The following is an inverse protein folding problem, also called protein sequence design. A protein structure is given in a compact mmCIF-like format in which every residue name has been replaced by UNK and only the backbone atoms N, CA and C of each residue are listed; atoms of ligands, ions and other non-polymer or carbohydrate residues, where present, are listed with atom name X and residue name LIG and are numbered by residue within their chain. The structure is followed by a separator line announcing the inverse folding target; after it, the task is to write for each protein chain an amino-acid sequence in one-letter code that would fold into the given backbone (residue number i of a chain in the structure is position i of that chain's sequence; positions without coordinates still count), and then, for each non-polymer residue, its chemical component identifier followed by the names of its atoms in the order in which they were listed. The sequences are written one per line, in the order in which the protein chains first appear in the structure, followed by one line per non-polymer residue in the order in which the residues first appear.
data_IF_840919271634
#
_entry.id   IF_840919271634
#
_cell.length_a   1.000
_cell.length_b   1.000
_cell.length_c   1.000
_cell.angle_alpha   90.00
_cell.angle_beta   90.00
_cell.angle_gamma   90.00
#
_symmetry.space_group_name_H-M   'P 1'
#
loop_
_entity.id
_entity.type
_entity.pdbx_description
1 polymer ?
#
# COMPACT_ATOMS: atom_id res chain seq x y z
N UNK A 1 -12.58 14.61 28.22
CA UNK A 1 -12.04 14.19 28.91
C UNK A 1 -12.52 12.90 29.33
N UNK A 2 -11.88 12.23 28.68
CA UNK A 2 -12.62 10.59 28.64
C UNK A 2 -11.75 10.01 29.97
N UNK A 3 -12.20 9.21 30.57
CA UNK A 3 -11.46 8.75 32.13
C UNK A 3 -10.89 7.36 31.61
N UNK A 4 -9.41 7.51 32.17
CA UNK A 4 -8.70 6.25 32.06
C UNK A 4 -9.04 5.03 32.85
N UNK A 5 -9.20 3.70 32.81
CA UNK A 5 -9.78 2.74 33.56
C UNK A 5 -8.29 1.52 34.27
N UNK A 6 -7.84 2.60 35.02
CA UNK A 6 -7.02 1.87 36.05
C UNK A 6 -7.50 0.72 36.66
N UNK A 7 -7.40 -0.99 36.45
CA UNK A 7 -7.36 -2.23 37.43
C UNK A 7 -6.03 -2.17 37.95
N UNK A 8 -5.60 -1.77 39.42
CA UNK A 8 -4.67 -2.54 40.23
C UNK A 8 -5.01 -3.82 40.34
N UNK A 9 -4.94 -4.75 40.23
CA UNK A 9 -4.71 -5.98 40.81
C UNK A 9 -2.98 -6.19 41.40
N UNK A 10 -2.82 -6.44 42.44
CA UNK A 10 -1.74 -6.68 43.50
C UNK A 10 -1.94 -7.94 44.10
N UNK A 11 -1.16 -8.48 43.85
CA UNK A 11 -1.27 -10.01 43.96
C UNK A 11 0.11 -10.37 44.28
N UNK A 12 1.26 -10.48 45.32
CA UNK A 12 2.29 -11.02 46.00
C UNK A 12 2.35 -12.38 45.91
N UNK A 13 2.65 -13.39 45.50
CA UNK A 13 3.82 -14.18 46.11
C UNK A 13 5.05 -15.19 45.10
N UNK A 14 6.14 -15.22 46.42
CA UNK A 14 7.17 -16.07 46.32
C UNK A 14 8.02 -16.01 45.16
N UNK A 15 9.75 -16.32 46.16
CA UNK A 15 10.56 -16.47 45.01
C UNK A 15 10.89 -18.43 45.37
N UNK A 16 11.19 -18.53 44.23
CA UNK A 16 11.73 -19.88 43.88
C UNK A 16 13.25 -19.57 42.92
N UNK A 17 14.48 -19.84 43.30
CA UNK A 17 15.41 -20.20 43.08
C UNK A 17 15.65 -21.63 42.28
N UNK A 18 16.37 -22.03 40.69
CA UNK A 18 16.42 -22.80 40.39
C UNK A 18 17.12 -22.79 39.80
N UNK A 19 18.47 -22.51 39.09
CA UNK A 19 18.84 -22.40 38.24
C UNK A 19 19.08 -24.02 37.50
N UNK A 20 18.81 -24.66 36.27
CA UNK A 20 18.93 -25.14 35.60
C UNK A 20 19.54 -24.67 34.22
N UNK A 21 20.34 -24.72 33.68
CA UNK A 21 21.01 -23.88 32.33
C UNK A 21 20.73 -25.12 31.16
N UNK A 22 19.55 -24.40 30.29
CA UNK A 22 19.07 -25.07 29.03
C UNK A 22 19.98 -24.43 28.06
N UNK A 23 21.14 -24.55 27.36
CA UNK A 23 21.50 -24.03 26.17
C UNK A 23 21.00 -23.90 25.24
N UNK A 24 20.69 -22.67 25.08
CA UNK A 24 19.93 -22.19 24.04
C UNK A 24 20.31 -22.79 22.44
N UNK A 25 19.47 -23.55 22.28
CA UNK A 25 19.18 -23.79 20.62
C UNK A 25 19.17 -22.09 19.90
N UNK A 26 20.32 -21.59 19.33
CA UNK A 26 20.12 -20.32 18.62
C UNK A 26 18.99 -20.65 17.39
N UNK A 27 18.05 -20.63 18.05
CA UNK A 27 17.05 -20.15 16.88
C UNK A 27 17.35 -18.86 16.09
N UNK A 28 18.34 -18.62 15.31
CA UNK A 28 18.15 -17.48 14.09
C UNK A 28 16.67 -16.83 14.28
N UNK A 29 17.43 -15.83 14.50
CA UNK A 29 15.79 -14.77 14.42
C UNK A 29 15.35 -14.14 13.58
N UNK A 30 14.83 -15.25 12.31
CA UNK A 30 13.72 -14.93 11.46
C UNK A 30 12.72 -15.28 12.22
N UNK A 31 12.32 -14.20 12.45
CA UNK A 31 10.81 -13.97 12.82
C UNK A 31 9.78 -14.75 11.83
N UNK A 32 8.86 -15.44 12.55
CA UNK A 32 7.72 -15.77 11.18
C UNK A 32 6.91 -15.29 10.42
N UNK A 33 7.14 -14.97 9.05
CA UNK A 33 6.00 -14.18 8.85
C UNK A 33 4.43 -14.27 9.14
N UNK A 34 4.10 -12.65 9.14
CA UNK A 34 3.00 -12.61 9.37
C UNK A 34 1.57 -13.53 8.46
N UNK A 35 0.48 -14.05 8.94
CA UNK A 35 -0.44 -14.96 8.79
C UNK A 35 -0.67 -14.01 7.19
N UNK A 36 -1.32 -14.92 6.25
CA UNK A 36 -2.08 -14.46 5.28
C UNK A 36 -3.65 -13.56 5.84
N UNK A 37 -4.07 -12.53 4.80
CA UNK A 37 -3.69 -12.28 3.53
C UNK A 37 -2.16 -11.06 4.26
N UNK A 38 -1.45 -10.95 3.40
CA UNK A 38 -0.01 -10.51 3.66
C UNK A 38 0.86 -10.26 2.69
N UNK A 39 1.58 -8.37 2.47
CA UNK A 39 2.27 -8.28 1.61
C UNK A 39 3.96 -7.98 1.79
N UNK A 40 4.85 -8.26 1.18
CA UNK A 40 6.00 -8.90 1.74
C UNK A 40 6.61 -7.05 0.93
N UNK A 41 7.70 -6.74 2.07
CA UNK A 41 8.11 -5.62 1.22
C UNK A 41 9.21 -5.78 1.31
N UNK A 42 10.21 -5.83 -0.16
CA UNK A 42 11.56 -6.02 -0.07
C UNK A 42 12.10 -5.68 -1.57
N UNK A 43 13.29 -5.50 -1.49
CA UNK A 43 13.86 -5.04 -3.02
C UNK A 43 13.05 -3.85 -3.59
N UNK A 44 12.50 -2.94 -3.00
CA UNK A 44 12.12 -2.22 -3.88
C UNK A 44 10.83 -2.29 -4.51
N UNK A 45 10.12 -3.24 -3.80
CA UNK A 45 8.50 -3.66 -4.69
C UNK A 45 7.90 -4.45 -3.25
N UNK A 46 6.44 -4.51 -3.42
CA UNK A 46 5.73 -4.52 -2.95
C UNK A 46 5.47 -6.54 -3.92
N UNK A 47 5.38 -7.11 -2.71
CA UNK A 47 5.51 -8.90 -3.21
C UNK A 47 3.97 -9.90 -2.29
N UNK A 48 3.02 -9.62 -2.70
CA UNK A 48 2.82 -9.92 -4.41
C UNK A 48 2.36 -7.67 -4.31
N UNK A 49 2.13 -7.72 -5.66
CA UNK A 49 2.16 -6.30 -6.35
C UNK A 49 0.71 -5.93 -6.55
N UNK A 50 -0.49 -7.21 -6.45
CA UNK A 50 -1.44 -7.54 -6.75
C UNK A 50 -1.58 -8.43 -5.54
N UNK A 51 -2.90 -7.79 -4.82
CA UNK A 51 -3.34 -8.89 -3.89
C UNK A 51 -4.97 -9.08 -4.05
N UNK A 52 -5.82 -10.11 -4.50
CA UNK A 52 -7.14 -10.09 -3.91
C UNK A 52 -7.46 -10.53 -2.72
N UNK A 53 -8.23 -9.98 -2.32
CA UNK A 53 -8.85 -10.53 -0.86
C UNK A 53 -10.39 -10.20 -0.90
N UNK A 54 -10.66 -10.71 0.06
CA UNK A 54 -12.74 -10.56 0.61
C UNK A 54 -12.88 -9.14 1.28
N UNK A 55 -14.30 -8.69 1.43
CA UNK A 55 -14.67 -7.37 2.37
C UNK A 55 -14.77 -7.68 3.31
N UNK A 56 -14.05 -7.38 4.04
CA UNK A 56 -14.02 -7.01 5.37
C UNK A 56 -12.34 -7.68 6.10
N UNK A 57 -11.34 -8.34 5.03
CA UNK A 57 -9.78 -8.77 5.61
C UNK A 57 -9.31 -7.84 6.22
N UNK A 58 -8.47 -8.23 6.40
CA UNK A 58 -6.99 -7.61 7.07
C UNK A 58 -5.72 -7.77 6.45
N UNK A 59 -5.22 -6.87 5.35
CA UNK A 59 -3.72 -7.07 5.28
C UNK A 59 -2.70 -6.98 5.85
N UNK A 60 -1.28 -7.62 6.15
CA UNK A 60 -0.76 -7.00 6.96
C UNK A 60 1.01 -6.68 5.56
N UNK A 61 1.03 -5.44 5.68
CA UNK A 61 2.55 -5.33 5.46
C UNK A 61 3.49 -6.14 5.80
N UNK A 62 4.92 -6.48 5.72
CA UNK A 62 5.51 -6.46 6.66
C UNK A 62 6.85 -6.41 5.99
N UNK A 63 7.96 -5.24 5.90
CA UNK A 63 9.15 -5.49 6.01
C UNK A 63 10.54 -6.27 6.15
N UNK A 64 10.76 -7.05 5.17
CA UNK A 64 11.59 -7.98 5.85
C UNK A 64 13.20 -7.67 5.17
N UNK A 65 13.22 -6.45 5.13
CA UNK A 65 14.77 -5.46 4.54
C UNK A 65 15.28 -4.61 5.83
N UNK A 66 16.66 -4.53 5.45
CA UNK A 66 16.71 -2.89 6.83
C UNK A 66 16.86 -1.88 5.63
N UNK A 67 15.86 -1.63 4.44
CA UNK A 67 15.65 -0.59 3.57
C UNK A 67 14.82 -0.13 4.50
N UNK A 68 14.25 1.19 4.88
CA UNK A 68 13.00 1.51 5.05
C UNK A 68 11.79 1.86 4.09
N UNK A 69 10.83 1.48 4.19
CA UNK A 69 9.40 1.34 3.38
C UNK A 69 8.51 2.14 4.43
N UNK A 70 7.50 2.57 3.07
CA UNK A 70 6.29 3.00 3.73
C UNK A 70 5.05 1.87 3.12
N UNK A 71 4.16 2.37 3.49
CA UNK A 71 2.85 1.79 2.99
C UNK A 71 1.63 3.34 2.37
N UNK A 72 1.43 3.92 1.79
CA UNK A 72 0.30 5.33 1.41
C UNK A 72 -0.02 5.11 0.59
N UNK A 73 -1.59 4.89 0.56
CA UNK A 73 -2.63 4.96 -0.48
C UNK A 73 -2.40 5.86 -1.05
N UNK A 74 -3.40 6.06 -2.89
CA UNK A 74 -3.09 6.98 -3.13
C UNK A 74 -4.24 7.53 -2.97
N UNK A 75 -4.51 8.63 -2.49
CA UNK A 75 -5.85 9.14 -1.76
C UNK A 75 -7.44 9.21 -2.84
N UNK A 76 -6.61 9.51 -4.35
CA UNK A 76 -7.56 9.49 -5.44
C UNK A 76 -8.11 8.02 -5.83
N UNK A 77 -7.30 7.07 -5.55
CA UNK A 77 -7.41 5.83 -6.45
C UNK A 77 -7.57 4.63 -5.10
N UNK A 78 -8.18 4.89 -4.25
CA UNK A 78 -9.10 4.05 -3.68
C UNK A 78 -10.48 4.29 -3.96
N UNK A 79 -11.26 3.82 -3.28
CA UNK A 79 -13.07 4.30 -3.46
C UNK A 79 -13.57 5.31 -2.54
N UNK A 80 -14.31 5.78 -3.26
CA UNK A 80 -14.52 7.22 -2.56
C UNK A 80 -15.11 7.15 -0.62
N UNK A 81 -15.75 5.86 -0.90
CA UNK A 81 -16.19 6.04 0.33
C UNK A 81 -15.30 4.71 1.40
N UNK A 82 -13.88 4.89 1.00
CA UNK A 82 -12.99 3.89 1.97
C UNK A 82 -12.69 4.94 2.82
N UNK A 83 -11.92 4.18 3.73
CA UNK A 83 -10.88 4.82 4.89
C UNK A 83 -9.77 5.14 4.77
N UNK A 84 -9.32 6.10 4.49
CA UNK A 84 -7.78 6.54 3.61
C UNK A 84 -6.77 5.40 4.59
N UNK A 85 -5.33 5.03 4.24
CA UNK A 85 -4.46 4.29 4.72
C UNK A 85 -3.05 4.78 4.43
N UNK A 86 -2.30 5.14 5.79
CA UNK A 86 -0.53 4.75 5.40
C UNK A 86 -0.34 4.73 6.63
N UNK A 87 1.02 3.93 6.44
CA UNK A 87 2.15 2.91 7.79
C UNK A 87 2.45 4.23 8.96
N UNK A 88 2.19 5.38 8.86
CA UNK A 88 2.17 6.13 9.82
C UNK A 88 0.90 7.09 10.69
N UNK A 89 -0.47 5.95 10.34
CA UNK A 89 -1.54 6.47 10.77
C UNK A 89 -1.86 8.11 10.23
N UNK A 90 -1.93 8.61 9.46
CA UNK A 90 -2.24 9.93 8.33
C UNK A 90 -3.53 9.78 8.02
N UNK A 91 -4.50 10.71 8.22
CA UNK A 91 -6.02 11.03 7.89
C UNK A 91 -5.53 11.28 6.03
N UNK A 92 -4.34 11.86 5.40
CA UNK A 92 -4.52 11.96 3.73
C UNK A 92 -3.07 12.01 3.40
N UNK A 93 -3.06 11.69 2.09
CA UNK A 93 -1.76 11.64 1.40
C UNK A 93 -0.76 12.88 1.49
N UNK A 94 -1.38 14.11 1.20
CA UNK A 94 -0.85 15.67 1.42
C UNK A 94 0.20 15.06 3.10
N UNK A 95 -0.67 14.74 4.31
CA UNK A 95 -0.28 14.94 5.45
C UNK A 95 0.93 13.54 5.44
N UNK A 96 0.75 12.72 4.82
CA UNK A 96 1.86 12.02 4.28
C UNK A 96 2.74 12.13 3.96
N UNK A 97 2.65 12.77 2.87
CA UNK A 97 4.21 12.72 1.92
C UNK A 97 4.93 13.68 2.84
N UNK A 98 4.29 14.73 3.54
CA UNK A 98 4.93 15.91 4.77
C UNK A 98 5.17 15.23 5.48
N UNK A 99 5.00 14.53 6.22
CA UNK A 99 5.65 14.10 7.27
C UNK A 99 6.19 12.86 7.26
N UNK A 100 6.29 12.52 6.47
CA UNK A 100 7.84 11.35 6.09
C UNK A 100 9.19 12.35 5.89
N UNK A 101 10.00 11.52 6.43
CA UNK A 101 11.27 12.10 7.00
C UNK A 101 12.53 10.95 6.44
N UNK A 102 13.41 11.49 5.46
CA UNK A 102 14.15 10.15 5.07
C UNK A 102 15.37 10.37 6.44
N UNK A 103 15.41 11.20 7.55
CA UNK A 103 16.41 11.05 8.73
C UNK A 103 15.54 10.56 9.74
N UNK A 104 16.63 9.69 10.33
CA UNK A 104 16.00 8.96 12.03
C UNK A 104 16.64 10.49 12.81
N UNK A 105 15.81 10.42 14.03
CA UNK A 105 16.21 11.35 14.83
C UNK A 105 15.76 12.67 15.52
N UNK A 106 14.84 12.91 14.60
CA UNK A 106 14.02 14.49 14.91
C UNK A 106 12.55 14.60 15.38
N UNK A 107 11.85 13.31 15.30
CA UNK A 107 10.57 13.50 15.63
C UNK A 107 10.12 11.42 16.40
N UNK A 108 8.84 11.59 17.39
CA UNK A 108 8.91 10.10 17.29
C UNK A 108 8.84 9.55 16.52
N UNK A 109 9.63 8.55 16.48
CA UNK A 109 9.94 7.84 15.35
C UNK A 109 8.50 7.24 14.70
N UNK A 110 6.97 6.73 15.54
CA UNK A 110 6.38 6.05 14.72
C UNK A 110 5.66 7.08 14.38
N UNK A 111 5.62 8.37 13.88
CA UNK A 111 5.13 9.45 13.35
C UNK A 111 5.43 9.82 12.38
N UNK A 112 6.51 8.57 11.40
CA UNK A 112 6.97 9.13 10.27
C UNK A 112 6.49 7.85 8.87
N UNK A 113 5.31 7.31 9.62
CA UNK A 113 5.12 5.71 8.29
C UNK A 113 6.40 5.38 8.10
N UNK A 114 7.70 4.88 8.54
CA UNK A 114 8.62 4.40 8.60
C UNK A 114 8.81 3.38 9.10
N UNK A 115 8.47 2.06 8.17
CA UNK A 115 8.79 0.26 8.35
C UNK A 115 9.90 0.21 7.89
N UNK A 116 10.79 0.00 9.30
CA UNK A 116 12.05 -0.67 9.15
C UNK A 116 11.96 -2.48 9.33
N UNK A 117 12.85 -2.68 8.99
CA UNK A 117 12.78 -4.08 9.43
C UNK A 117 11.97 -4.73 10.27
N UNK A 118 10.86 -5.98 9.93
CA UNK A 118 10.34 -6.09 10.82
C UNK A 118 9.36 -5.84 11.51
N UNK A 119 9.09 -4.30 10.56
CA UNK A 119 7.69 -3.29 10.90
C UNK A 119 7.05 -3.79 10.06
N UNK A 120 5.54 -3.61 11.41
CA UNK A 120 4.30 -4.46 9.81
C UNK A 120 3.47 -3.52 10.19
N UNK A 121 2.17 -2.99 9.02
CA UNK A 121 1.14 -2.51 9.00
C UNK A 121 -0.06 -3.16 8.51
N UNK A 122 -1.12 -2.79 9.35
CA UNK A 122 -2.33 -3.67 8.99
C UNK A 122 -3.50 -2.64 8.44
N UNK A 123 -4.37 -2.93 7.36
CA UNK A 123 -5.25 -2.11 7.26
C UNK A 123 -6.56 -3.05 6.84
N UNK A 124 -7.72 -2.59 7.54
CA UNK A 124 -9.15 -3.93 7.58
C UNK A 124 -9.44 -2.42 6.34
N UNK A 125 -10.00 -3.86 5.14
CA UNK A 125 -10.71 -3.27 4.13
C UNK A 125 -12.42 -3.64 3.95
N UNK A 126 -13.09 -2.48 4.10
CA UNK A 126 -14.58 -3.15 4.29
C UNK A 126 -15.15 -2.46 3.13
N UNK A 127 -14.77 -1.86 2.25
CA UNK A 127 -15.13 -1.16 0.77
C UNK A 127 -14.85 -2.09 -0.39
N UNK A 128 -15.83 -2.21 -1.37
CA UNK A 128 -15.32 -2.77 -2.09
C UNK A 128 -14.99 -1.74 -3.49
N UNK A 129 -13.65 -2.19 -4.26
CA UNK A 129 -13.00 -2.16 -5.55
C UNK A 129 -11.21 -1.91 -5.35
N UNK A 130 -10.56 -1.04 -5.90
CA UNK A 130 -9.36 -1.47 -6.12
C UNK A 130 -8.37 -0.27 -5.03
N UNK A 131 -7.66 -0.69 -4.75
CA UNK A 131 -7.02 0.57 -3.44
C UNK A 131 -5.28 0.04 -4.10
N UNK A 132 -5.24 1.40 -5.06
CA UNK A 132 -3.60 1.60 -5.34
C UNK A 132 -2.54 2.27 -4.37
N UNK A 133 -1.71 1.87 -3.94
CA UNK A 133 -0.70 2.39 -2.70
C UNK A 133 0.51 2.44 -3.33
N UNK A 134 1.55 3.21 -2.72
CA UNK A 134 2.91 3.32 -3.11
C UNK A 134 3.72 3.47 -1.73
N UNK A 135 4.87 3.54 -1.94
CA UNK A 135 6.14 3.62 -0.91
C UNK A 135 7.04 5.38 -1.50
N UNK A 136 6.80 5.54 -0.33
CA UNK A 136 7.25 7.47 -0.65
C UNK A 136 8.51 7.70 -1.18
N UNK A 137 9.80 6.89 -0.34
CA UNK A 137 11.00 7.14 -0.75
C UNK A 137 11.02 6.49 -2.32
N UNK A 138 10.29 5.53 -2.73
CA UNK A 138 10.64 4.70 -4.11
C UNK A 138 9.58 5.30 -5.30
N UNK A 139 8.69 6.43 -4.90
CA UNK A 139 8.16 6.71 -6.23
C UNK A 139 8.65 6.95 -6.93
N UNK A 140 9.52 8.28 -7.29
CA UNK A 140 10.34 8.92 -8.25
C UNK A 140 11.55 8.04 -9.04
N UNK A 141 11.60 7.05 -8.44
CA UNK A 141 12.86 6.29 -8.96
C UNK A 141 12.67 5.05 -9.68
N UNK A 142 11.56 4.19 -8.83
CA UNK A 142 11.65 2.78 -9.84
C UNK A 142 10.09 2.13 -9.62
N UNK A 143 9.12 3.44 -9.14
CA UNK A 143 8.00 3.19 -8.73
C UNK A 143 7.53 2.17 -8.11
N UNK A 144 7.87 1.90 -6.75
CA UNK A 144 7.46 0.86 -5.89
C UNK A 144 5.76 1.02 -5.49
N UNK A 145 5.19 0.52 -6.33
CA UNK A 145 3.48 0.42 -6.21
C UNK A 145 2.94 -0.82 -6.06
N UNK A 146 1.95 -0.90 -5.85
CA UNK A 146 0.76 -2.07 -4.95
C UNK A 146 -0.93 -1.57 -5.92
N UNK A 147 -1.34 -2.76 -5.20
CA UNK A 147 -2.73 -2.49 -5.64
C UNK A 147 -3.53 -3.82 -4.63
N UNK A 148 -4.22 -3.08 -3.61
CA UNK A 148 -5.46 -4.24 -2.72
C UNK A 148 -6.68 -4.80 -3.82
N UNK A 149 -7.56 -5.24 -4.09
CA UNK A 149 -8.08 -5.70 -5.04
C UNK A 149 -9.61 -6.24 -3.90
N UNK A 150 -10.28 -5.57 -3.42
CA UNK A 150 -11.44 -5.75 -2.26
C UNK A 150 -12.92 -6.52 -3.48
N UNK A 151 -12.81 -8.20 -3.40
CA UNK A 151 -14.33 -8.44 -3.80
C UNK A 151 -15.43 -7.40 -3.12
N UNK A 152 -16.41 -7.65 -4.30
CA UNK A 152 -17.44 -7.37 -3.81
C UNK A 152 -18.53 -8.54 -2.61
N UNK A 153 -19.58 -8.25 -2.49
CA UNK A 153 -20.64 -9.42 -1.38
C UNK A 153 -20.46 -10.81 -2.69
N UNK A 154 -20.77 -10.63 -3.66
CA UNK A 154 -20.95 -11.68 -4.82
C UNK A 154 -19.49 -12.06 -5.07
N UNK A 155 -18.35 -11.70 -4.13
CA UNK A 155 -17.26 -12.56 -4.53
C UNK A 155 -16.47 -12.30 -6.23
N UNK A 156 -17.21 -11.46 -6.44
CA UNK A 156 -16.68 -10.99 -8.16
C UNK A 156 -15.52 -10.26 -7.91
N UNK A 157 -14.78 -9.54 -9.11
CA UNK A 157 -13.90 -8.10 -9.11
C UNK A 157 -14.53 -7.31 -9.14
N UNK A 158 -14.76 -6.38 -8.66
CA UNK A 158 -15.31 -4.98 -8.80
C UNK A 158 -14.62 -3.94 -9.97
N UNK A 159 -15.02 -3.56 -11.04
CA UNK A 159 -14.89 -2.86 -11.86
C UNK A 159 -14.06 -2.07 -11.66
N UNK A 160 -12.84 -1.75 -11.86
CA UNK A 160 -12.12 -0.58 -11.47
C UNK A 160 -12.67 0.88 -11.77
N UNK A 161 -12.86 1.70 -10.90
CA UNK A 161 -13.41 3.09 -11.44
C UNK A 161 -13.03 3.46 -12.61
N UNK A 162 -14.67 3.45 -13.20
CA UNK A 162 -14.59 3.38 -14.87
C UNK A 162 -13.80 4.03 -15.58
N UNK A 163 -12.60 3.66 -15.88
CA UNK A 163 -11.98 4.49 -16.82
C UNK A 163 -12.74 5.35 -17.82
N UNK A 164 -12.94 6.70 -17.70
CA UNK A 164 -13.91 7.51 -18.24
C UNK A 164 -13.44 7.43 -19.93
N UNK A 165 -14.56 6.69 -20.48
CA UNK A 165 -14.12 6.61 -22.04
C UNK A 165 -14.22 7.77 -22.28
N UNK A 166 -13.60 8.68 -23.42
CA UNK A 166 -13.59 9.67 -24.06
C UNK A 166 -14.72 10.15 -25.11
N UNK A 167 -15.41 10.53 -25.18
CA UNK A 167 -16.51 10.44 -26.33
C UNK A 167 -15.18 11.06 -27.71
N UNK A 168 -14.75 10.30 -27.99
CA UNK A 168 -14.30 10.71 -28.92
C UNK A 168 -13.91 9.48 -29.97
N UNK A 169 -13.67 9.38 -31.37
CA UNK A 169 -13.88 8.83 -32.32
C UNK A 169 -12.66 7.42 -32.45
N UNK A 170 -12.00 7.64 -31.53
CA UNK A 170 -10.60 6.70 -31.26
C UNK A 170 -10.44 6.60 -29.88
N UNK A 171 -10.36 5.81 -29.59
CA UNK A 171 -9.47 5.40 -27.89
C UNK A 171 -8.23 5.04 -27.89
N UNK A 172 -7.02 5.47 -27.31
CA UNK A 172 -5.93 5.18 -27.16
C UNK A 172 -5.71 4.63 -25.58
N UNK A 173 -5.79 3.36 -25.36
CA UNK A 173 -5.55 2.81 -23.96
C UNK A 173 -3.98 2.97 -23.68
N UNK A 174 -3.80 3.73 -22.21
CA UNK A 174 -2.87 3.76 -21.78
C UNK A 174 -2.05 2.73 -21.12
N UNK A 175 -1.15 1.71 -21.49
CA UNK A 175 -1.15 0.43 -20.77
C UNK A 175 0.28 0.84 -20.01
N UNK A 176 0.97 -0.13 -19.13
CA UNK A 176 1.57 0.55 -18.00
C UNK A 176 3.07 1.07 -18.92
N UNK A 177 3.58 0.25 -20.35
CA UNK A 177 4.78 0.81 -20.88
C UNK A 177 4.52 1.48 -22.08
N UNK A 178 3.29 1.38 -22.64
CA UNK A 178 2.97 0.80 -23.80
C UNK A 178 1.41 1.69 -24.24
N UNK A 179 1.46 2.05 -25.38
CA UNK A 179 -0.25 2.56 -25.58
C UNK A 179 -0.63 1.60 -26.69
N UNK A 180 -2.11 0.98 -26.33
CA UNK A 180 -2.35 0.19 -27.28
C UNK A 180 -4.00 1.00 -28.07
N UNK A 181 -4.02 1.41 -29.69
CA UNK A 181 -3.20 0.33 -30.26
C UNK A 181 -2.16 1.26 -30.92
N UNK A 182 -0.76 0.49 -30.69
CA UNK A 182 0.52 0.94 -30.75
C UNK A 182 0.56 2.29 -31.96
N UNK A 183 -0.12 2.00 -33.42
CA UNK A 183 -0.09 2.98 -34.17
C UNK A 183 -1.65 2.81 -34.86
N UNK A 184 -2.09 4.19 -35.15
CA UNK A 184 -3.27 4.38 -35.35
C UNK A 184 -3.55 5.42 -36.54
N UNK A 185 -3.87 4.88 -37.80
CA UNK A 185 -4.77 5.25 -39.00
C UNK A 185 -5.83 6.41 -38.51
N UNK A 186 -6.11 7.57 -38.60
CA UNK A 186 -7.33 8.50 -38.76
C UNK A 186 -7.57 9.06 -40.24
N UNK A 187 -8.88 9.59 -39.79
CA UNK A 187 -9.28 10.66 -41.17
C UNK A 187 -9.35 11.96 -40.81
N UNK A 188 -8.99 12.85 -41.32
CA UNK A 188 -8.55 14.51 -41.05
C UNK A 188 -10.00 14.94 -40.51
N UNK A 189 -10.17 15.32 -39.12
CA UNK A 189 -11.17 15.97 -38.11
C UNK A 189 -11.56 14.67 -37.18
N UNK A 190 -10.96 13.63 -37.37
CA UNK A 190 -11.36 12.61 -36.05
C UNK A 190 -10.89 13.20 -34.47
N UNK A 191 -11.31 12.59 -33.97
CA UNK A 191 -10.85 13.21 -32.51
C UNK A 191 -10.19 11.86 -31.85
N UNK A 192 -9.34 11.73 -30.98
CA UNK A 192 -8.82 10.56 -30.48
C UNK A 192 -8.64 10.87 -28.98
N UNK A 193 -8.84 10.30 -27.88
CA UNK A 193 -9.10 9.90 -27.01
C UNK A 193 -8.42 9.08 -26.10
N UNK A 194 -7.17 9.40 -25.15
CA UNK A 194 -6.51 9.32 -24.26
C UNK A 194 -6.96 8.55 -22.71
N UNK A 195 -7.16 6.74 -22.53
CA UNK A 195 -7.78 5.95 -21.14
C UNK A 195 -6.38 5.65 -20.59
N UNK A 196 -6.10 5.88 -19.27
CA UNK A 196 -5.10 5.77 -18.58
C UNK A 196 -6.14 4.09 -17.49
N UNK A 197 -6.12 3.09 -18.37
CA UNK A 197 -6.73 1.82 -17.45
C UNK A 197 -5.45 0.76 -16.37
N UNK A 198 -4.42 1.73 -16.65
CA UNK A 198 -3.31 1.27 -15.45
C UNK A 198 -3.04 1.06 -14.44
N UNK A 199 -3.85 2.76 -14.19
CA UNK A 199 -3.61 3.44 -12.94
C UNK A 199 -2.40 3.65 -12.52
N UNK A 200 -1.82 3.73 -13.60
CA UNK A 200 0.04 4.39 -12.79
C UNK A 200 0.22 5.66 -13.88
N UNK A 201 0.26 6.65 -12.83
CA UNK A 201 0.27 7.79 -13.39
C UNK A 201 1.13 8.29 -14.76
N UNK A 202 0.95 8.54 -15.92
CA UNK A 202 1.22 8.55 -17.13
C UNK A 202 1.10 10.18 -17.69
N UNK A 203 1.77 10.10 -18.88
CA UNK A 203 1.84 11.69 -19.49
C UNK A 203 1.77 11.20 -20.65
N UNK A 204 0.72 11.79 -21.68
CA UNK A 204 0.48 12.01 -23.51
C UNK A 204 1.42 13.28 -23.93
N UNK A 205 2.39 12.81 -24.64
CA UNK A 205 3.44 14.00 -25.34
C UNK A 205 3.70 13.60 -26.41
N UNK A 206 3.45 14.58 -27.11
CA UNK A 206 3.76 14.89 -29.08
C UNK A 206 5.37 15.37 -28.93
N UNK A 207 5.87 14.81 -30.10
CA UNK A 207 7.11 15.52 -30.60
C UNK A 207 6.51 16.32 -31.47
N UNK A 208 6.67 17.71 -31.58
CA UNK A 208 6.80 18.80 -32.41
C UNK A 208 7.36 18.72 -33.54
N UNK A 209 7.03 18.57 -34.77
CA UNK A 209 7.97 18.66 -35.87
C UNK A 209 8.31 19.94 -36.36
#
# INVERSE_FOLDING_TARGET
MTRWWTRRMLLLTAAVTGLTGTAGCSTSLVRDPPPKPRVSIQSQSFDPDRLVIDRGETVTWWNVEDIVHTVTAYEERIPDEADYFASGGFDSEPVARKKYSPLAGRVEELETGRLRRDDRFEHRFTVSGHYHYFCIPHENGRTMTGTIVVRTEAGEIPSSREVVQPNTDHVIQMGATAFHPESLTIHTGDSVGWVNGTGIAHSVTGKAS
#
